data_IF_075171581576
#
_entry.id   IF_075171581576
#
_cell.length_a   1.000
_cell.length_b   1.000
_cell.length_c   1.000
_cell.angle_alpha   90.00
_cell.angle_beta   90.00
_cell.angle_gamma   90.00
#
_symmetry.space_group_name_H-M   'P 1'
#
loop_
_entity.id
_entity.type
_entity.pdbx_description
1 polymer ?
#
# COMPACT_ATOMS: atom_id res chain seq x y z
N UNK A 1 -15.43 -30.78 5.37
CA UNK A 1 -15.87 -29.97 3.84
C UNK A 1 -14.11 -29.13 4.20
N UNK A 2 -13.39 -29.54 3.58
CA UNK A 2 -12.47 -29.04 2.69
C UNK A 2 -13.10 -27.66 1.80
N UNK A 3 -11.86 -26.34 2.13
CA UNK A 3 -12.19 -25.23 0.76
C UNK A 3 -11.98 -25.51 -0.37
N UNK A 4 -13.01 -25.34 -0.84
CA UNK A 4 -12.24 -25.56 -2.69
C UNK A 4 -11.18 -24.56 -2.60
N UNK A 5 -9.39 -25.09 -2.68
CA UNK A 5 -8.54 -24.01 -2.88
C UNK A 5 -8.51 -23.91 -4.69
N UNK A 6 -8.72 -23.46 -5.32
CA UNK A 6 -8.61 -22.93 -6.74
C UNK A 6 -7.48 -23.42 -7.11
N UNK A 7 -6.33 -24.15 -7.44
CA UNK A 7 -5.10 -23.83 -7.81
C UNK A 7 -4.83 -23.42 -8.49
N UNK A 8 -5.94 -22.89 -9.92
CA UNK A 8 -5.62 -22.06 -11.31
C UNK A 8 -5.30 -20.98 -10.89
N UNK A 9 -5.15 -20.36 -9.38
CA UNK A 9 -4.49 -18.75 -9.52
C UNK A 9 -2.72 -18.60 -8.89
N UNK A 10 -2.38 -20.05 -8.73
CA UNK A 10 -1.01 -19.96 -8.15
C UNK A 10 -0.12 -19.33 -9.64
N UNK A 11 -0.70 -19.70 -10.95
CA UNK A 11 0.26 -19.51 -12.03
C UNK A 11 0.83 -17.81 -12.29
N UNK A 12 0.29 -17.09 -11.55
CA UNK A 12 0.38 -15.79 -11.41
C UNK A 12 1.33 -14.96 -10.38
N UNK A 13 1.98 -15.49 -10.27
CA UNK A 13 3.25 -15.46 -9.05
C UNK A 13 4.46 -14.90 -10.20
N UNK A 14 4.40 -13.81 -10.22
CA UNK A 14 6.17 -13.34 -10.93
C UNK A 14 7.12 -14.02 -10.16
N UNK A 15 7.75 -15.22 -10.53
CA UNK A 15 8.68 -15.89 -9.75
C UNK A 15 10.36 -14.76 -9.96
N UNK A 16 10.15 -14.00 -10.62
CA UNK A 16 11.28 -12.93 -10.91
C UNK A 16 11.30 -11.97 -9.70
N UNK A 17 9.89 -11.47 -9.67
CA UNK A 17 9.97 -10.30 -8.92
C UNK A 17 9.34 -10.86 -7.12
N UNK A 18 8.90 -12.08 -7.30
CA UNK A 18 8.29 -12.56 -5.97
C UNK A 18 6.83 -11.89 -5.65
N UNK A 19 6.59 -11.71 -6.72
CA UNK A 19 4.87 -11.29 -6.74
C UNK A 19 4.01 -12.06 -6.84
N UNK A 20 2.83 -11.97 -6.12
CA UNK A 20 1.66 -12.20 -5.90
C UNK A 20 0.72 -11.49 -6.34
N UNK A 21 0.09 -11.39 -7.48
CA UNK A 21 -0.85 -9.96 -7.31
C UNK A 21 -2.27 -10.33 -6.55
N UNK A 22 -2.85 -11.99 -6.72
CA UNK A 22 -4.00 -12.13 -5.77
C UNK A 22 -3.90 -12.19 -4.66
N UNK A 23 -2.72 -12.60 -3.79
CA UNK A 23 -2.45 -12.83 -2.87
C UNK A 23 -2.47 -11.55 -1.80
N UNK A 24 -1.19 -10.73 -2.89
CA UNK A 24 -1.46 -9.23 -2.40
C UNK A 24 -2.34 -7.90 -2.58
N UNK A 25 -3.18 -8.63 -3.48
CA UNK A 25 -4.60 -7.88 -3.59
C UNK A 25 -5.96 -8.09 -2.52
N UNK A 26 -5.75 -9.24 -1.70
CA UNK A 26 -6.33 -10.13 -0.83
C UNK A 26 -5.89 -9.36 0.73
N UNK A 27 -4.53 -9.28 0.84
CA UNK A 27 -4.05 -8.60 1.91
C UNK A 27 -4.13 -7.08 1.71
N UNK A 28 -4.24 -6.44 0.89
CA UNK A 28 -4.61 -5.21 0.82
C UNK A 28 -5.76 -5.09 1.24
N UNK A 29 -6.84 -5.81 0.27
CA UNK A 29 -8.10 -5.60 0.69
C UNK A 29 -8.62 -5.58 2.09
N UNK A 30 -8.07 -6.34 3.08
CA UNK A 30 -8.28 -6.47 4.65
C UNK A 30 -7.69 -5.26 4.94
N UNK A 31 -6.78 -4.61 4.88
CA UNK A 31 -6.76 -3.46 5.52
C UNK A 31 -7.03 -2.02 5.11
N UNK A 32 -8.00 -2.06 3.68
CA UNK A 32 -8.92 -0.81 3.41
C UNK A 32 -9.58 -0.13 4.75
N UNK A 33 -10.12 -0.73 5.58
CA UNK A 33 -11.12 -0.76 7.02
C UNK A 33 -9.83 0.60 8.08
N UNK A 34 -8.75 0.06 7.98
CA UNK A 34 -7.61 0.45 9.15
C UNK A 34 -7.30 1.56 8.39
N UNK A 35 -7.13 2.33 7.38
CA UNK A 35 -6.82 3.66 7.19
C UNK A 35 -7.90 4.48 6.51
N UNK A 36 -7.54 5.78 6.35
CA UNK A 36 -8.13 6.90 5.49
C UNK A 36 -7.28 8.37 5.17
N UNK A 37 -7.56 8.25 4.58
CA UNK A 37 -7.13 9.89 4.36
C UNK A 37 -7.79 11.09 4.80
N UNK A 38 -9.20 10.86 5.18
CA UNK A 38 -10.10 11.63 5.32
C UNK A 38 -11.24 12.12 4.09
N UNK A 39 -10.51 11.61 2.82
CA UNK A 39 -11.09 12.10 1.55
C UNK A 39 -11.16 10.89 0.80
N UNK A 40 -12.75 11.31 0.28
CA UNK A 40 -13.24 9.73 -0.48
C UNK A 40 -12.27 9.51 -1.64
N UNK A 41 -12.29 11.04 -2.58
CA UNK A 41 -11.89 10.22 -3.81
C UNK A 41 -10.31 9.89 -3.63
N UNK A 42 -9.70 10.27 -3.00
CA UNK A 42 -8.32 10.03 -2.80
C UNK A 42 -8.15 8.44 -2.47
N UNK A 43 -8.95 8.79 -1.46
CA UNK A 43 -8.98 6.64 -0.63
C UNK A 43 -9.33 5.65 -1.65
N UNK A 44 -10.59 6.27 -2.60
CA UNK A 44 -10.66 5.46 -3.57
C UNK A 44 -9.77 4.95 -4.93
N UNK A 45 -9.33 6.10 -5.25
CA UNK A 45 -8.08 6.10 -5.94
C UNK A 45 -6.72 5.26 -5.98
N UNK A 46 -6.56 5.25 -4.64
CA UNK A 46 -5.26 4.64 -3.45
C UNK A 46 -5.72 2.85 -3.78
N UNK A 47 -7.10 2.54 -3.40
CA UNK A 47 -7.72 1.37 -3.31
C UNK A 47 -7.50 0.62 -4.74
N UNK A 48 -7.70 1.96 -5.77
CA UNK A 48 -8.05 1.20 -6.89
C UNK A 48 -6.43 0.97 -7.78
N UNK A 49 -5.56 1.80 -7.58
CA UNK A 49 -4.21 1.47 -8.01
C UNK A 49 -3.62 0.05 -7.00
N UNK A 50 -4.08 0.27 -5.69
CA UNK A 50 -3.40 -1.43 -4.71
C UNK A 50 -4.63 -2.37 -5.11
N UNK A 51 -5.27 -2.54 -5.91
CA UNK A 51 -5.91 -3.94 -6.58
C UNK A 51 -5.57 -4.53 -7.82
N UNK A 52 -5.37 -3.42 -8.56
CA UNK A 52 -4.23 -3.35 -10.35
C UNK A 52 -3.04 -3.09 -9.96
N UNK A 53 -2.42 -3.35 -8.79
CA UNK A 53 -0.32 -3.46 -8.81
C UNK A 53 -0.26 -4.68 -9.24
N UNK A 54 0.38 -4.45 -10.49
CA UNK A 54 1.38 -6.51 -11.18
C UNK A 54 2.64 -6.36 -10.12
N UNK A 55 3.22 -5.42 -9.69
CA UNK A 55 4.40 -5.70 -8.72
C UNK A 55 4.61 -4.74 -7.49
N UNK A 56 5.42 -4.75 -7.16
CA UNK A 56 5.46 -3.70 -5.46
C UNK A 56 6.02 -2.79 -6.16
N UNK A 57 6.32 -2.25 -7.38
CA UNK A 57 6.68 -1.25 -7.39
C UNK A 57 5.45 -0.59 -8.31
N UNK A 58 4.32 -0.84 -8.69
CA UNK A 58 3.25 -0.19 -8.88
C UNK A 58 2.05 0.19 -7.63
N UNK A 59 2.51 -0.37 -6.43
CA UNK A 59 1.80 -0.11 -5.23
C UNK A 59 1.49 1.27 -4.87
N UNK A 60 0.86 1.75 -4.65
CA UNK A 60 1.08 3.10 -3.65
C UNK A 60 0.63 2.77 -2.45
N UNK A 61 1.88 2.60 -1.64
CA UNK A 61 1.55 2.34 -0.12
C UNK A 61 1.16 4.16 0.55
N UNK A 62 -0.42 3.78 1.29
CA UNK A 62 -0.59 4.62 2.14
C UNK A 62 -0.18 4.54 3.78
N UNK A 63 0.52 5.89 4.26
CA UNK A 63 1.21 5.92 5.35
C UNK A 63 0.54 6.93 6.60
N UNK A 64 0.04 6.24 7.72
CA UNK A 64 -0.60 7.25 8.51
C UNK A 64 0.38 7.80 9.63
N UNK A 65 0.26 9.07 9.47
CA UNK A 65 1.48 10.05 10.25
C UNK A 65 1.48 9.48 11.52
N UNK A 66 0.81 8.76 12.36
CA UNK A 66 1.49 8.01 13.44
C UNK A 66 2.83 7.06 13.38
N UNK A 67 3.00 6.73 12.01
CA UNK A 67 4.34 6.33 11.50
C UNK A 67 4.94 6.84 11.42
N UNK A 68 5.41 7.96 12.04
CA UNK A 68 6.62 8.56 11.12
C UNK A 68 6.99 9.01 12.86
N UNK A 69 8.53 9.40 12.94
CA UNK A 69 8.72 10.18 14.06
C UNK A 69 9.94 10.92 13.66
N UNK A 70 10.46 11.72 15.03
CA UNK A 70 11.50 12.60 14.79
C UNK A 70 11.15 13.95 13.04
N UNK A 71 9.81 14.06 13.43
CA UNK A 71 9.35 14.84 12.24
C UNK A 71 10.29 16.23 12.51
N UNK A 72 10.51 16.99 11.29
CA UNK A 72 11.71 18.57 11.54
C UNK A 72 10.56 18.81 10.45
N UNK A 73 10.60 20.06 10.63
CA UNK A 73 10.24 20.85 9.60
C UNK A 73 11.45 21.38 8.68
N UNK A 74 11.11 21.42 7.53
CA UNK A 74 12.62 22.12 6.73
C UNK A 74 11.65 23.25 6.23
N UNK A 75 10.69 23.66 5.21
CA UNK A 75 10.22 24.59 4.93
C UNK A 75 8.36 24.62 4.18
N UNK A 76 8.21 25.83 3.86
CA UNK A 76 7.05 26.15 3.63
C UNK A 76 7.13 26.74 2.06
N UNK A 77 6.66 26.30 1.31
CA UNK A 77 6.78 26.88 0.10
C UNK A 77 5.42 25.95 -0.83
N UNK A 78 4.76 27.48 -1.99
CA UNK A 78 3.80 27.08 -2.70
C UNK A 78 2.66 26.45 -1.76
N UNK A 79 1.65 25.40 -2.08
CA UNK A 79 0.62 25.08 -1.47
C UNK A 79 0.81 23.98 0.20
N UNK A 80 2.00 24.08 0.59
CA UNK A 80 2.47 23.37 1.49
C UNK A 80 3.58 23.38 2.64
N UNK A 81 3.94 22.86 3.54
CA UNK A 81 5.02 22.73 4.33
C UNK A 81 5.46 21.29 4.50
N UNK A 82 6.82 21.44 3.86
CA UNK A 82 7.86 20.23 3.91
C UNK A 82 8.07 20.01 5.37
N UNK A 83 7.94 18.36 5.35
CA UNK A 83 8.66 18.33 6.69
C UNK A 83 10.07 16.77 6.27
N UNK A 84 10.63 16.61 7.53
CA UNK A 84 11.33 15.33 7.26
C UNK A 84 11.12 14.69 8.03
N UNK A 85 11.12 13.42 8.12
CA UNK A 85 10.82 12.23 9.34
C UNK A 85 11.60 10.65 8.96
N UNK A 86 11.72 9.94 9.99
CA UNK A 86 11.69 8.76 9.96
C UNK A 86 10.88 7.70 9.57
N UNK A 87 10.59 7.41 9.23
CA UNK A 87 9.65 6.35 8.89
C UNK A 87 9.78 4.48 9.55
N UNK A 88 9.33 4.23 10.83
CA UNK A 88 9.55 3.69 11.57
C UNK A 88 9.24 1.62 10.49
N UNK A 89 8.46 1.49 10.31
CA UNK A 89 8.47 0.24 9.84
C UNK A 89 8.85 0.23 8.02
N UNK A 90 8.99 1.13 7.21
CA UNK A 90 9.69 0.96 6.44
C UNK A 90 8.54 1.02 5.39
N UNK A 91 8.77 0.26 4.08
CA UNK A 91 8.02 0.33 2.72
C UNK A 91 7.79 -1.24 3.02
N UNK A 92 6.37 -1.45 2.50
CA UNK A 92 5.78 -3.05 2.43
C UNK A 92 7.17 -3.88 1.70
N UNK A 93 7.05 -4.93 1.98
CA UNK A 93 7.86 -5.99 1.31
C UNK A 93 6.97 -7.08 1.32
N UNK A 94 6.45 -6.76 0.27
CA UNK A 94 5.33 -7.40 -0.74
C UNK A 94 5.75 -8.61 -1.21
#
# INVERSE_FOLDING_TARGET
MQPNVDYSIDYYCDYIEKWCQPCNTKRLQQSFKNWTSGNNEVNEFIQKVQLKARNYREILEWIEYDKFEDIKYVAKEGFGTIHKAIWKNGYIRT
#
